data_IF_216336073844
#
_entry.id   IF_216336073844
#
_cell.length_a   1.000
_cell.length_b   1.000
_cell.length_c   1.000
_cell.angle_alpha   90.00
_cell.angle_beta   90.00
_cell.angle_gamma   90.00
#
_symmetry.space_group_name_H-M   'P 1'
#
loop_
_entity.id
_entity.type
_entity.pdbx_description
1 polymer ?
#
# COMPACT_ATOMS: atom_id res chain seq x y z
N UNK A 1 26.87 20.58 -7.81
CA UNK A 1 25.81 20.20 -7.47
C UNK A 1 25.62 19.10 -6.59
N UNK A 2 24.50 19.18 -5.72
CA UNK A 2 24.47 17.98 -4.63
C UNK A 2 23.65 17.10 -5.40
N UNK A 3 23.67 15.66 -4.64
CA UNK A 3 22.90 15.08 -5.26
C UNK A 3 21.81 14.71 -5.15
N UNK A 4 21.19 15.41 -4.23
CA UNK A 4 19.49 15.95 -4.27
C UNK A 4 19.19 16.56 -5.76
N UNK A 5 19.92 17.71 -6.27
CA UNK A 5 20.45 18.46 -7.49
C UNK A 5 19.78 17.71 -8.64
N UNK A 6 21.11 16.54 -8.55
CA UNK A 6 21.09 15.88 -9.72
C UNK A 6 19.84 14.93 -10.04
N UNK A 7 19.24 14.50 -9.04
CA UNK A 7 18.18 13.52 -8.77
C UNK A 7 16.57 14.05 -9.42
N UNK A 8 16.56 15.55 -8.77
CA UNK A 8 15.64 16.35 -8.91
C UNK A 8 15.75 16.27 -10.65
N UNK A 9 16.86 17.21 -11.06
CA UNK A 9 16.98 17.45 -12.32
C UNK A 9 16.94 16.39 -13.97
N UNK A 10 17.51 15.25 -13.31
CA UNK A 10 16.93 13.30 -14.32
C UNK A 10 16.19 13.09 -14.08
N UNK A 11 15.07 13.51 -13.24
CA UNK A 11 13.74 13.18 -13.54
C UNK A 11 13.06 14.49 -13.36
N UNK A 12 13.12 15.57 -13.97
CA UNK A 12 12.47 16.47 -13.88
C UNK A 12 11.24 16.38 -15.01
N UNK A 13 10.68 15.11 -15.33
CA UNK A 13 9.30 14.80 -16.07
C UNK A 13 8.56 16.00 -16.75
N UNK A 14 7.76 16.50 -17.46
CA UNK A 14 6.72 17.15 -17.69
C UNK A 14 5.80 16.84 -17.17
N UNK A 15 5.08 16.37 -17.02
CA UNK A 15 4.01 15.39 -15.86
C UNK A 15 4.47 15.56 -14.46
N UNK A 16 3.60 16.11 -13.44
CA UNK A 16 3.63 16.25 -12.02
C UNK A 16 3.43 14.64 -12.00
N UNK A 17 2.44 13.94 -12.28
CA UNK A 17 2.44 12.54 -11.94
C UNK A 17 3.88 12.00 -12.30
N UNK A 18 4.50 11.75 -13.58
CA UNK A 18 5.67 11.24 -13.48
C UNK A 18 7.14 11.40 -12.74
N UNK A 19 7.20 12.76 -12.56
CA UNK A 19 8.17 13.64 -11.66
C UNK A 19 8.32 12.87 -10.29
N UNK A 20 6.96 12.53 -10.00
CA UNK A 20 6.67 11.75 -8.47
C UNK A 20 6.79 10.05 -8.32
N UNK A 21 6.15 9.78 -9.10
CA UNK A 21 5.77 8.16 -9.80
C UNK A 21 7.34 7.25 -10.13
N UNK A 22 8.00 8.09 -11.19
CA UNK A 22 9.38 7.26 -11.64
C UNK A 22 10.20 7.68 -10.43
N UNK A 23 10.99 8.54 -9.86
CA UNK A 23 11.82 8.65 -9.09
C UNK A 23 11.05 7.58 -7.75
N UNK A 24 9.53 7.38 -7.35
CA UNK A 24 9.86 7.01 -6.05
C UNK A 24 9.50 5.34 -6.71
N UNK A 25 9.36 4.68 -7.65
CA UNK A 25 9.88 3.45 -7.72
C UNK A 25 11.01 3.11 -8.34
N UNK A 26 11.80 4.03 -8.90
CA UNK A 26 13.36 3.97 -8.44
C UNK A 26 13.89 3.73 -7.28
N UNK A 27 13.46 4.54 -6.06
CA UNK A 27 13.81 4.35 -4.96
C UNK A 27 13.42 3.35 -4.16
N UNK A 28 12.32 2.35 -4.80
CA UNK A 28 11.54 0.78 -4.41
C UNK A 28 12.65 -0.01 -4.90
N UNK A 29 13.43 -0.23 -6.05
CA UNK A 29 14.19 -0.94 -6.59
C UNK A 29 15.46 -0.67 -5.85
N UNK A 30 15.56 0.57 -5.71
CA UNK A 30 17.11 0.80 -5.03
C UNK A 30 17.40 0.62 -3.57
N UNK A 31 16.42 0.47 -2.41
CA UNK A 31 15.67 0.04 -1.34
C UNK A 31 15.87 -1.78 -1.68
N UNK A 32 15.42 -2.19 -2.61
CA UNK A 32 14.96 -3.42 -2.77
C UNK A 32 16.62 -4.14 -2.88
N UNK A 33 17.51 -3.71 -3.83
CA UNK A 33 18.97 -4.01 -4.41
C UNK A 33 19.83 -4.08 -3.11
N UNK A 34 19.66 -2.76 -2.23
CA UNK A 34 20.54 -2.18 -0.98
C UNK A 34 20.35 -3.33 -0.17
N UNK A 35 19.46 -4.39 0.30
CA UNK A 35 19.01 -5.28 0.93
C UNK A 35 20.07 -6.29 0.81
N UNK A 36 19.55 -6.64 -0.81
CA UNK A 36 19.48 -8.08 -1.90
C UNK A 36 20.99 -8.39 -1.62
N UNK A 37 21.57 -6.90 -1.95
CA UNK A 37 23.60 -7.33 -2.11
C UNK A 37 23.67 -8.59 -0.95
N UNK A 38 23.69 -7.68 0.59
CA UNK A 38 24.29 -8.39 1.73
C UNK A 38 23.21 -9.92 2.14
N UNK A 39 22.14 -9.67 1.67
CA UNK A 39 21.19 -11.42 1.98
C UNK A 39 21.78 -12.36 1.22
N UNK A 40 22.06 -11.68 -0.27
CA UNK A 40 22.75 -12.96 -1.71
C UNK A 40 24.04 -13.17 -0.85
N UNK A 41 24.95 -12.27 -0.30
CA UNK A 41 26.46 -13.07 0.05
C UNK A 41 26.14 -13.47 1.31
N UNK A 42 25.32 -13.49 2.11
CA UNK A 42 25.13 -14.17 3.56
C UNK A 42 23.90 -15.45 3.32
N UNK A 43 23.41 -15.24 1.91
CA UNK A 43 22.58 -16.36 1.98
C UNK A 43 21.22 -16.33 2.84
N UNK A 44 20.83 -15.23 3.59
CA UNK A 44 19.98 -14.90 4.34
C UNK A 44 18.64 -14.11 3.89
N UNK A 45 17.30 -15.11 4.11
CA UNK A 45 16.16 -14.70 3.90
C UNK A 45 15.74 -13.42 5.26
N UNK A 46 16.58 -13.43 6.31
CA UNK A 46 15.88 -12.53 7.61
C UNK A 46 15.60 -11.27 7.23
N UNK A 47 16.04 -10.98 6.15
CA UNK A 47 15.72 -9.18 6.02
C UNK A 47 14.54 -9.13 5.11
N UNK A 48 14.02 -10.06 4.62
CA UNK A 48 13.19 -10.00 3.22
C UNK A 48 11.88 -9.06 3.46
N UNK A 49 11.36 -9.73 4.50
CA UNK A 49 9.97 -9.12 5.02
C UNK A 49 10.37 -7.68 5.73
N UNK A 50 10.84 -7.34 6.03
CA UNK A 50 11.37 -6.04 6.51
C UNK A 50 12.13 -4.78 5.35
N UNK A 51 12.49 -5.11 4.76
CA UNK A 51 12.86 -4.52 3.81
C UNK A 51 11.61 -3.83 2.96
N UNK A 52 10.35 -4.90 2.57
CA UNK A 52 9.50 -4.68 2.11
C UNK A 52 8.81 -3.41 2.86
N UNK A 53 8.48 -3.86 3.93
CA UNK A 53 8.17 -2.57 4.93
C UNK A 53 8.43 -1.02 5.33
N UNK A 54 10.08 -1.41 4.98
CA UNK A 54 10.91 -0.13 4.57
C UNK A 54 10.90 0.25 3.21
N UNK A 55 10.40 -0.65 2.51
CA UNK A 55 10.17 0.19 0.89
C UNK A 55 8.90 1.06 0.81
N UNK A 56 8.30 0.43 1.67
CA UNK A 56 6.39 0.97 1.64
C UNK A 56 6.80 2.23 2.33
N UNK A 57 7.38 2.44 3.39
CA UNK A 57 7.84 3.58 4.39
C UNK A 57 8.57 4.60 3.70
N UNK A 58 9.69 4.01 2.98
CA UNK A 58 10.69 4.81 2.32
C UNK A 58 9.67 5.50 1.01
N UNK A 59 9.02 4.83 0.05
CA UNK A 59 8.48 5.29 -1.37
C UNK A 59 7.38 6.27 -0.54
N UNK A 60 6.63 5.80 0.47
CA UNK A 60 5.27 6.87 0.95
C UNK A 60 5.61 8.34 1.47
N UNK A 61 6.97 8.21 2.02
CA UNK A 61 7.68 9.52 2.77
C UNK A 61 8.60 10.12 1.87
N UNK A 62 8.72 9.61 0.75
CA UNK A 62 9.74 10.08 -0.59
C UNK A 62 8.16 10.81 -1.50
N UNK A 63 7.43 9.95 -1.89
CA UNK A 63 6.26 10.63 -2.59
C UNK A 63 5.94 11.74 -1.90
N UNK A 64 5.65 11.80 -0.69
CA UNK A 64 4.75 12.86 -0.06
C UNK A 64 6.00 14.07 0.06
N UNK A 65 6.68 14.16 0.18
CA UNK A 65 8.04 14.64 0.66
C UNK A 65 8.48 15.50 -1.01
N UNK A 66 8.31 15.20 -2.10
CA UNK A 66 9.27 15.35 -3.03
C UNK A 66 8.32 16.78 -4.19
N UNK A 67 7.39 16.69 -4.04
CA UNK A 67 6.57 17.91 -4.35
C UNK A 67 7.10 19.00 -3.47
N UNK A 68 7.36 18.97 -2.34
CA UNK A 68 7.78 20.25 -1.58
C UNK A 68 9.40 20.36 -1.94
N UNK A 69 10.46 19.53 -1.95
CA UNK A 69 11.96 19.44 -2.73
C UNK A 69 11.90 20.30 -3.76
N UNK A 70 10.41 19.42 -4.50
CA UNK A 70 11.45 20.01 -6.02
C UNK A 70 10.46 22.08 -5.95
N UNK A 71 9.37 22.10 -5.08
CA UNK A 71 9.30 23.35 -4.88
C UNK A 71 10.47 24.28 -4.58
N UNK A 72 11.02 24.04 -3.26
CA UNK A 72 12.51 24.76 -2.83
C UNK A 72 13.29 24.69 -3.16
N UNK A 73 13.82 23.77 -4.36
CA UNK A 73 14.51 23.80 -5.48
C UNK A 73 14.23 24.81 -6.45
N UNK A 74 12.99 25.00 -6.63
CA UNK A 74 12.76 26.19 -8.02
C UNK A 74 12.61 27.38 -7.30
N UNK A 75 12.71 27.53 -6.01
CA UNK A 75 12.94 29.08 -5.71
C UNK A 75 11.27 29.10 -5.09
N UNK A 76 10.18 27.92 -5.30
CA UNK A 76 8.88 28.95 -5.16
C UNK A 76 9.02 28.86 -3.69
N UNK A 77 9.34 28.39 -3.11
CA UNK A 77 9.32 28.63 -1.52
C UNK A 77 10.65 28.79 -0.88
N UNK A 78 11.15 29.34 0.04
CA UNK A 78 11.82 29.96 0.75
C UNK A 78 12.04 29.60 2.28
N UNK A 79 10.98 29.77 2.95
CA UNK A 79 11.20 29.25 4.16
C UNK A 79 10.80 27.77 4.42
N UNK A 80 10.51 26.92 5.31
CA UNK A 80 10.57 25.78 5.50
C UNK A 80 9.32 25.09 5.08
N UNK A 81 9.55 23.54 5.52
CA UNK A 81 8.02 22.40 5.49
C UNK A 81 7.19 23.34 5.95
N UNK A 82 6.92 23.75 7.35
CA UNK A 82 5.82 25.02 8.05
C UNK A 82 5.03 25.41 6.65
N UNK A 83 5.71 26.53 5.99
CA UNK A 83 5.63 27.64 5.71
C UNK A 83 4.88 26.84 4.27
N UNK A 84 5.34 25.90 3.65
CA UNK A 84 4.15 24.83 2.50
C UNK A 84 3.21 23.95 2.83
N UNK A 85 3.40 23.65 4.16
CA UNK A 85 1.84 23.57 4.48
C UNK A 85 1.05 24.34 5.54
N UNK A 86 1.16 25.25 5.48
CA UNK A 86 0.50 26.32 6.19
C UNK A 86 -0.44 27.13 5.61
N UNK A 87 -0.51 27.08 3.69
CA UNK A 87 -0.86 27.50 3.55
C UNK A 87 -2.69 27.33 2.65
N UNK A 88 -3.44 28.14 3.28
CA UNK A 88 -4.71 27.84 3.21
C UNK A 88 -5.46 27.34 2.17
N UNK A 89 -6.19 26.29 2.39
CA UNK A 89 -7.24 25.51 1.51
C UNK A 89 -8.42 26.17 1.09
N UNK A 90 -9.09 25.60 0.34
CA UNK A 90 -10.22 26.32 -0.01
C UNK A 90 -11.26 25.50 0.66
N UNK A 91 -11.82 26.47 1.13
CA UNK A 91 -13.34 26.16 2.47
C UNK A 91 -12.89 25.67 4.10
N UNK A 92 -11.87 26.29 4.34
CA UNK A 92 -10.84 26.33 5.44
C UNK A 92 -10.79 24.63 5.62
N UNK A 93 -9.41 24.58 5.48
CA UNK A 93 -8.85 23.37 5.88
C UNK A 93 -7.59 23.29 5.48
N UNK A 94 -6.66 22.15 6.13
CA UNK A 94 -5.72 21.89 5.62
C UNK A 94 -5.18 21.05 4.42
N UNK A 95 -4.99 22.17 3.45
CA UNK A 95 -5.05 21.30 1.91
C UNK A 95 -4.52 19.90 1.93
N UNK A 96 -3.37 20.19 2.56
CA UNK A 96 -2.75 18.70 2.33
C UNK A 96 -3.52 17.24 2.74
N UNK A 97 -4.45 17.61 4.01
CA UNK A 97 -4.65 16.61 4.73
C UNK A 97 -4.54 15.29 3.98
N UNK A 98 -5.25 15.19 2.84
CA UNK A 98 -5.65 13.69 2.28
C UNK A 98 -4.13 12.60 1.70
N UNK A 99 -3.18 13.53 1.76
CA UNK A 99 -2.03 13.03 1.01
C UNK A 99 -1.43 12.85 2.65
N UNK A 100 -1.84 13.40 3.93
CA UNK A 100 -1.38 13.10 5.31
C UNK A 100 -2.19 11.54 5.66
N UNK A 101 -3.29 11.71 5.82
CA UNK A 101 -4.07 10.50 6.04
C UNK A 101 -3.97 9.32 5.39
N UNK A 102 -3.77 9.36 3.82
CA UNK A 102 -3.87 8.06 3.15
C UNK A 102 -1.59 7.84 2.98
N UNK A 103 -1.35 8.65 2.83
CA UNK A 103 0.29 8.32 3.63
C UNK A 103 0.04 7.83 5.53
N UNK A 104 -0.30 8.07 5.80
CA UNK A 104 -0.40 7.72 7.85
C UNK A 104 -1.15 5.96 7.60
N UNK A 105 -2.55 6.00 6.43
CA UNK A 105 -2.79 4.68 6.33
C UNK A 105 -1.55 3.71 5.92
N UNK A 106 -1.31 4.06 4.73
CA UNK A 106 -0.53 3.10 4.02
C UNK A 106 0.88 2.50 5.54
N UNK A 107 1.58 3.67 6.12
CA UNK A 107 2.36 3.71 7.45
C UNK A 107 2.16 2.97 8.68
N UNK A 108 1.08 2.90 8.79
CA UNK A 108 0.23 2.22 9.63
C UNK A 108 0.01 0.38 9.32
N UNK A 109 -0.25 0.19 8.37
CA UNK A 109 -0.81 -1.18 8.00
C UNK A 109 1.12 -1.50 7.38
N UNK A 110 2.20 -0.63 6.85
CA UNK A 110 3.17 -1.24 6.83
C UNK A 110 4.03 -1.21 7.93
N UNK A 111 3.78 -0.78 8.95
CA UNK A 111 4.50 -0.48 10.17
C UNK A 111 4.01 -1.85 10.69
N UNK A 112 2.64 -2.16 11.09
CA UNK A 112 2.13 -3.26 11.65
C UNK A 112 2.20 -5.01 10.78
N UNK A 113 2.09 -4.51 9.18
CA UNK A 113 2.55 -6.05 9.21
C UNK A 113 3.92 -6.51 9.45
N UNK A 114 4.63 -5.55 8.43
CA UNK A 114 6.08 -5.39 9.01
C UNK A 114 6.82 -5.76 10.34
N UNK A 115 6.31 -5.56 11.24
CA UNK A 115 7.01 -5.92 12.57
C UNK A 115 6.26 -7.40 12.97
N UNK A 116 5.21 -7.39 12.50
CA UNK A 116 4.15 -9.13 12.58
C UNK A 116 5.51 -10.07 11.89
N UNK A 117 5.61 -9.50 10.86
CA UNK A 117 6.12 -11.07 9.58
C UNK A 117 7.82 -10.76 10.71
N UNK A 118 8.29 -9.82 10.78
CA UNK A 118 9.96 -9.87 11.51
C UNK A 118 10.18 -10.47 12.54
N UNK A 119 8.41 -10.15 13.76
CA UNK A 119 8.92 -11.35 15.08
C UNK A 119 8.83 -12.76 14.59
N UNK A 120 7.78 -13.03 13.49
CA UNK A 120 7.30 -14.71 13.35
C UNK A 120 9.00 -14.93 12.41
N UNK A 121 9.40 -13.94 11.69
CA UNK A 121 10.70 -14.67 11.58
C UNK A 121 12.02 -15.14 12.11
N UNK A 122 12.15 -14.55 13.59
CA UNK A 122 12.61 -14.28 14.23
C UNK A 122 12.41 -15.56 15.50
N UNK A 123 11.21 -16.04 15.06
CA UNK A 123 10.41 -16.55 16.20
C UNK A 123 10.94 -18.28 15.64
N UNK A 124 10.40 -18.69 14.06
CA UNK A 124 10.77 -19.42 13.64
C UNK A 124 12.16 -19.86 12.99
N UNK A 125 12.85 -18.89 12.96
CA UNK A 125 14.25 -19.04 12.69
C UNK A 125 14.42 -19.38 11.08
N UNK A 126 13.69 -19.30 10.46
CA UNK A 126 13.68 -19.58 8.94
C UNK A 126 12.21 -19.43 8.22
N UNK A 127 12.15 -19.21 7.02
CA UNK A 127 11.46 -19.03 6.07
C UNK A 127 11.42 -20.13 4.16
N UNK A 128 10.00 -21.27 4.39
CA UNK A 128 10.59 -22.45 3.51
C UNK A 128 10.05 -22.11 2.17
N UNK A 129 10.00 -20.85 2.09
CA UNK A 129 9.47 -19.74 1.07
C UNK A 129 10.59 -19.55 -0.01
N UNK A 130 11.73 -19.65 0.98
CA UNK A 130 13.44 -19.54 0.44
C UNK A 130 14.07 -20.33 -0.11
N UNK A 131 13.98 -21.78 0.73
CA UNK A 131 14.71 -22.89 0.69
C UNK A 131 15.04 -22.92 -0.96
N UNK A 132 14.45 -22.99 -1.91
CA UNK A 132 14.49 -23.04 -3.29
C UNK A 132 14.73 -22.45 -4.02
N UNK A 133 15.52 -20.97 -3.59
CA UNK A 133 15.81 -19.83 -4.18
C UNK A 133 17.22 -19.55 -3.87
N UNK A 134 17.09 -19.43 -2.26
CA UNK A 134 18.23 -18.52 -1.31
C UNK A 134 19.58 -18.60 -1.93
N UNK A 135 20.11 -20.49 -2.68
CA UNK A 135 21.32 -20.51 -3.20
C UNK A 135 21.66 -20.60 -4.51
N UNK A 136 20.79 -19.80 -5.10
CA UNK A 136 20.64 -18.90 -6.53
C UNK A 136 20.38 -17.38 -6.79
N UNK A 137 21.64 -16.77 -6.69
CA UNK A 137 21.76 -15.10 -6.84
C UNK A 137 20.68 -14.33 -7.66
N UNK A 138 20.58 -14.92 -8.43
CA UNK A 138 19.40 -14.26 -9.56
C UNK A 138 18.04 -14.57 -9.52
N UNK A 139 17.88 -15.86 -8.91
CA UNK A 139 16.38 -16.16 -8.52
C UNK A 139 16.22 -15.48 -7.15
N UNK A 140 17.03 -15.42 -6.38
CA UNK A 140 16.88 -14.52 -4.91
C UNK A 140 16.72 -13.46 -5.35
N UNK A 141 17.65 -12.21 -5.99
CA UNK A 141 17.62 -10.93 -6.89
C UNK A 141 16.10 -10.56 -7.03
N UNK A 142 15.63 -11.86 -8.01
CA UNK A 142 14.30 -12.22 -8.76
C UNK A 142 13.20 -11.85 -7.43
N UNK A 143 13.24 -12.26 -6.07
CA UNK A 143 12.29 -12.18 -5.41
C UNK A 143 12.25 -10.79 -4.71
N UNK A 144 13.80 -10.49 -4.17
CA UNK A 144 13.93 -8.76 -3.92
C UNK A 144 13.20 -7.42 -4.85
N UNK A 145 13.47 -7.87 -6.51
CA UNK A 145 12.40 -7.28 -7.36
C UNK A 145 11.36 -7.29 -7.62
N UNK A 146 10.57 -8.49 -7.32
CA UNK A 146 9.26 -9.01 -7.12
C UNK A 146 8.76 -8.16 -6.08
N UNK A 147 9.23 -7.75 -5.02
CA UNK A 147 8.70 -7.09 -3.75
C UNK A 147 8.96 -5.59 -4.18
N UNK A 148 9.79 -5.48 -5.06
CA UNK A 148 10.30 -3.61 -5.44
C UNK A 148 8.86 -3.16 -6.34
N UNK A 149 7.89 -4.47 -7.34
CA UNK A 149 6.91 -4.01 -8.48
C UNK A 149 5.69 -4.14 -7.32
N UNK A 150 5.60 -5.13 -6.38
CA UNK A 150 4.52 -5.22 -5.42
C UNK A 150 4.31 -4.26 -4.90
N UNK A 151 5.27 -3.66 -4.24
CA UNK A 151 5.78 -2.01 -3.30
C UNK A 151 4.83 -1.00 -4.42
N UNK A 152 5.08 -0.62 -5.52
CA UNK A 152 5.14 0.02 -6.67
C UNK A 152 3.71 0.14 -7.03
N UNK A 153 3.20 -0.98 -7.74
CA UNK A 153 1.83 -1.74 -7.59
C UNK A 153 0.71 -1.22 -6.87
N UNK A 154 0.66 -1.24 -5.48
CA UNK A 154 0.51 -1.14 -4.83
C UNK A 154 0.42 0.32 -4.11
N UNK A 155 1.35 1.15 -4.17
CA UNK A 155 1.26 2.40 -3.87
C UNK A 155 0.93 3.68 -5.01
N UNK A 156 0.71 2.90 -6.05
CA UNK A 156 -0.19 4.13 -7.07
C UNK A 156 -1.01 4.97 -6.89
N UNK A 157 -1.77 4.90 -5.80
CA UNK A 157 -3.32 5.52 -6.02
C UNK A 157 -2.43 6.78 -4.84
N UNK A 158 -1.42 6.12 -3.72
CA UNK A 158 -1.08 7.18 -2.53
C UNK A 158 0.01 8.32 -3.68
N UNK A 159 1.00 7.74 -4.33
CA UNK A 159 1.44 8.42 -5.43
C UNK A 159 1.30 9.42 -6.14
N UNK A 160 0.05 8.94 -6.65
CA UNK A 160 -1.15 9.74 -7.54
C UNK A 160 -1.80 10.95 -7.03
N UNK A 161 -2.06 10.73 -5.52
CA UNK A 161 -2.53 11.90 -4.39
C UNK A 161 -1.35 12.74 -3.97
N UNK A 162 -0.04 12.06 -3.65
CA UNK A 162 1.23 13.24 -3.23
C UNK A 162 1.67 13.84 -4.69
N UNK A 163 1.30 12.96 -5.29
CA UNK A 163 1.86 14.03 -6.99
C UNK A 163 1.15 15.34 -7.25
N UNK A 164 -0.10 15.36 -6.72
CA UNK A 164 -0.73 16.85 -6.81
C UNK A 164 0.20 18.08 -6.34
N UNK A 165 0.49 18.96 -6.90
CA UNK A 165 0.59 19.75 -6.97
C UNK A 165 0.22 21.24 -5.82
N UNK A 166 0.82 22.01 -5.28
CA UNK A 166 -0.25 22.40 -4.29
C UNK A 166 -0.59 23.59 -4.94
N UNK A 167 -0.04 24.18 -6.20
CA UNK A 167 -1.26 24.22 -6.83
C UNK A 167 -2.73 24.37 -7.44
N UNK A 168 -2.75 22.78 -7.29
CA UNK A 168 -4.09 22.19 -7.63
C UNK A 168 -4.99 22.28 -6.70
N UNK A 169 -4.54 22.76 -5.09
CA UNK A 169 -5.62 23.49 -3.91
C UNK A 169 -5.30 24.70 -3.98
N UNK A 170 -4.77 25.64 -4.60
CA UNK A 170 -5.10 26.90 -4.83
C UNK A 170 -5.88 27.59 -5.37
N UNK A 171 -6.61 28.34 -5.03
CA UNK A 171 -7.68 29.34 -5.83
C UNK A 171 -6.58 30.00 -6.81
N UNK A 172 -6.93 29.47 -8.27
CA UNK A 172 -6.35 30.56 -9.18
C UNK A 172 -6.51 31.82 -8.61
N UNK A 173 -5.63 32.66 -8.41
CA UNK A 173 -6.06 33.85 -8.44
C UNK A 173 -6.94 35.01 -9.76
N UNK A 174 -7.39 34.41 -10.41
CA UNK A 174 -8.11 34.91 -11.99
C UNK A 174 -9.89 34.54 -12.07
N UNK A 175 -10.39 34.00 -10.78
CA UNK A 175 -11.90 33.75 -10.35
C UNK A 175 -12.32 35.00 -11.21
N UNK A 176 -12.01 36.12 -11.07
CA UNK A 176 -12.17 36.87 -12.07
C UNK A 176 -12.66 37.66 -13.31
N UNK A 177 -11.53 36.42 -14.11
CA UNK A 177 -11.40 37.05 -15.70
C UNK A 177 -11.78 36.06 -16.38
N UNK A 178 -12.42 35.04 -15.75
CA UNK A 178 -13.00 33.86 -17.02
C UNK A 178 -13.71 32.86 -16.28
N UNK A 179 -14.83 32.53 -17.04
CA UNK A 179 -15.58 30.93 -16.41
C UNK A 179 -15.14 29.80 -16.54
N UNK A 180 -14.09 29.78 -17.24
CA UNK A 180 -13.17 28.22 -17.74
C UNK A 180 -12.27 27.86 -16.54
N UNK A 181 -12.64 28.03 -15.49
CA UNK A 181 -11.24 27.97 -14.35
C UNK A 181 -11.87 26.43 -13.59
N UNK A 182 -10.51 25.87 -13.47
CA UNK A 182 -11.27 24.48 -12.70
C UNK A 182 -11.90 24.66 -11.25
N UNK A 183 -12.77 25.02 -10.49
CA UNK A 183 -12.81 24.79 -9.26
C UNK A 183 -12.47 24.34 -8.00
N UNK A 184 -10.97 24.76 -7.54
CA UNK A 184 -9.59 24.48 -6.74
C UNK A 184 -10.74 22.82 -5.85
N UNK A 185 -9.26 22.36 -5.73
CA UNK A 185 -9.52 21.29 -5.03
C UNK A 185 -10.45 21.29 -3.53
N UNK A 186 -11.34 21.37 -2.90
CA UNK A 186 -12.08 21.63 -1.71
C UNK A 186 -11.03 20.70 -0.56
N UNK A 187 -10.80 21.50 0.49
CA UNK A 187 -10.30 20.93 1.87
C UNK A 187 -11.32 20.11 2.68
N UNK A 188 -12.38 20.39 2.46
CA UNK A 188 -13.91 19.96 2.46
C UNK A 188 -13.70 18.19 2.42
N UNK A 189 -13.85 17.47 2.80
CA UNK A 189 -13.71 15.73 2.35
C UNK A 189 -15.11 15.43 1.45
N UNK A 190 -14.56 14.68 0.61
CA UNK A 190 -15.76 14.03 -0.53
C UNK A 190 -16.11 12.86 0.57
N UNK A 191 -17.84 12.45 -0.39
CA UNK A 191 -18.38 11.26 0.30
C UNK A 191 -17.27 10.09 -0.06
N UNK A 192 -16.34 9.96 -1.20
CA UNK A 192 -15.29 9.35 -1.39
C UNK A 192 -14.31 9.00 -0.34
N UNK A 193 -13.97 10.31 0.38
CA UNK A 193 -12.74 9.96 1.33
C UNK A 193 -13.14 9.48 2.49
N UNK A 194 -14.94 9.85 2.95
CA UNK A 194 -15.12 8.95 3.70
C UNK A 194 -15.44 7.64 3.85
N UNK A 195 -16.12 7.24 2.20
CA UNK A 195 -16.22 5.43 2.16
C UNK A 195 -14.65 4.79 2.26
N UNK A 196 -14.00 5.65 1.75
CA UNK A 196 -12.57 5.40 1.56
C UNK A 196 -11.78 4.56 2.79
N UNK A 197 -11.45 5.52 3.70
CA UNK A 197 -11.32 6.17 4.93
C UNK A 197 -12.03 5.12 5.86
N UNK A 198 -13.58 4.85 5.65
CA UNK A 198 -14.07 4.08 6.50
C UNK A 198 -13.85 2.39 5.71
N UNK A 199 -13.82 2.39 4.58
CA UNK A 199 -13.50 0.86 4.03
C UNK A 199 -11.79 0.23 4.86
N UNK A 200 -10.65 1.59 4.63
CA UNK A 200 -9.38 1.39 5.58
C UNK A 200 -9.42 0.70 6.51
N UNK A 201 -10.34 1.31 7.77
CA UNK A 201 -10.57 1.50 9.36
C UNK A 201 -11.25 -0.17 9.25
N UNK A 202 -11.91 -0.40 8.76
CA UNK A 202 -13.07 -1.97 8.42
C UNK A 202 -11.71 -3.06 8.29
N UNK A 203 -11.30 -2.29 6.86
CA UNK A 203 -10.59 -3.62 6.41
C UNK A 203 -9.14 -3.73 7.20
N UNK A 204 -8.50 -2.91 7.86
CA UNK A 204 -7.19 -3.18 9.17
C UNK A 204 -8.01 -3.65 9.87
N UNK A 205 -9.37 -3.27 10.55
CA UNK A 205 -9.89 -4.05 12.00
C UNK A 205 -9.71 -5.29 11.69
N UNK A 206 -10.32 -5.87 10.60
CA UNK A 206 -10.46 -7.62 10.09
C UNK A 206 -9.16 -8.12 10.38
N UNK A 207 -8.25 -7.33 9.79
CA UNK A 207 -7.02 -8.26 9.45
C UNK A 207 -6.42 -8.18 10.80
N UNK A 208 -6.38 -7.46 11.50
CA UNK A 208 -5.91 -7.28 13.25
C UNK A 208 -6.76 -8.09 13.80
N UNK A 209 -8.24 -8.49 13.88
CA UNK A 209 -8.54 -8.93 14.31
C UNK A 209 -8.12 -10.67 14.27
N UNK A 210 -7.98 -11.11 12.89
CA UNK A 210 -8.24 -12.67 12.12
C UNK A 210 -6.42 -12.87 12.77
N UNK A 211 -5.63 -12.18 12.87
CA UNK A 211 -4.21 -12.47 12.98
C UNK A 211 -3.97 -12.55 14.23
N UNK A 212 -4.60 -11.87 15.49
CA UNK A 212 -4.89 -11.81 16.73
C UNK A 212 -4.89 -13.18 17.22
N UNK A 213 -6.59 -13.44 16.82
CA UNK A 213 -6.57 -14.99 16.69
C UNK A 213 -6.37 -16.08 16.40
N UNK A 214 -5.76 -16.03 15.28
CA UNK A 214 -4.62 -16.66 14.93
C UNK A 214 -3.08 -17.17 15.99
N UNK A 215 -2.86 -15.64 15.78
CA UNK A 215 -1.56 -16.14 17.00
C UNK A 215 -2.19 -16.56 18.41
N UNK A 216 -3.31 -16.13 19.05
CA UNK A 216 -3.64 -16.88 20.36
C UNK A 216 -3.62 -18.64 20.25
N UNK A 217 -4.69 -18.56 19.01
CA UNK A 217 -4.35 -20.16 18.62
C UNK A 217 -3.31 -21.04 18.50
N UNK A 218 -2.52 -20.60 18.31
CA UNK A 218 -0.97 -20.74 17.83
C UNK A 218 -0.33 -21.24 19.32
N UNK A 219 -0.67 -19.96 20.08
CA UNK A 219 -0.04 -19.85 21.64
C UNK A 219 -0.71 -20.95 22.38
N UNK A 220 -1.89 -20.98 22.39
CA UNK A 220 -3.08 -21.55 23.24
C UNK A 220 -2.69 -23.39 22.65
N UNK A 221 -2.02 -23.40 21.76
CA UNK A 221 -1.86 -24.90 21.07
C UNK A 221 -0.77 -25.56 21.73
N UNK A 222 0.41 -24.63 21.56
CA UNK A 222 1.48 -24.89 22.32
C UNK A 222 1.80 -24.95 23.89
N UNK A 223 0.79 -24.65 24.59
CA UNK A 223 0.03 -24.28 26.03
C UNK A 223 -0.79 -25.67 26.32
N UNK A 224 -1.15 -26.63 25.40
CA UNK A 224 -1.96 -27.71 25.19
C UNK A 224 -3.28 -26.94 25.82
N UNK A 225 -3.74 -26.28 25.63
CA UNK A 225 -4.97 -25.66 25.98
C UNK A 225 -6.27 -26.13 25.42
N UNK A 226 -5.88 -26.22 24.21
CA UNK A 226 -6.85 -27.28 22.80
C UNK A 226 -5.83 -28.05 22.22
N UNK A 227 -6.53 -29.23 21.53
CA UNK A 227 -5.63 -30.26 20.50
C UNK A 227 -6.41 -30.13 18.99
N UNK A 228 -7.29 -28.91 18.99
CA UNK A 228 -7.94 -28.52 17.65
C UNK A 228 -6.29 -28.90 16.40
N UNK A 229 -7.05 -29.05 15.36
CA UNK A 229 -5.95 -29.50 14.72
C UNK A 229 -5.82 -27.86 13.67
N UNK A 230 -6.58 -27.17 12.87
CA UNK A 230 -6.80 -26.78 12.47
C UNK A 230 -7.56 -25.38 12.98
N UNK A 231 -8.27 -23.74 12.42
CA UNK A 231 -8.63 -22.97 13.26
C UNK A 231 -9.88 -22.76 12.41
N UNK A 232 -11.34 -22.67 13.27
CA UNK A 232 -12.27 -22.77 12.54
C UNK A 232 -13.08 -21.68 13.87
N UNK A 233 -12.54 -21.19 15.09
CA UNK A 233 -13.44 -20.22 15.67
C UNK A 233 -13.08 -18.45 15.11
N UNK A 234 -13.95 -17.80 15.55
CA UNK A 234 -14.02 -16.87 15.34
C UNK A 234 -14.29 -16.33 14.03
N UNK A 235 -12.99 -15.19 13.42
CA UNK A 235 -13.57 -14.71 12.23
C UNK A 235 -13.10 -16.32 10.88
N UNK A 236 -12.34 -17.29 11.81
CA UNK A 236 -12.28 -18.15 11.08
C UNK A 236 -13.16 -19.33 10.70
N UNK A 237 -13.83 -19.02 11.22
CA UNK A 237 -15.21 -19.57 11.06
C UNK A 237 -16.51 -19.23 10.07
N UNK A 238 -16.16 -17.55 9.66
CA UNK A 238 -16.93 -16.94 8.57
C UNK A 238 -16.07 -16.87 7.58
N UNK A 239 -15.07 -16.93 7.41
CA UNK A 239 -13.99 -17.19 6.41
C UNK A 239 -12.66 -18.34 6.24
N UNK A 240 -12.52 -18.32 4.99
CA UNK A 240 -11.21 -19.33 5.79
C UNK A 240 -9.79 -18.43 5.72
N UNK A 241 -9.95 -17.09 5.17
CA UNK A 241 -8.67 -16.22 4.86
C UNK A 241 -9.29 -14.74 5.41
N UNK A 242 -9.84 -14.92 6.37
CA UNK A 242 -10.67 -13.18 6.83
C UNK A 242 -9.55 -12.01 6.70
N UNK A 243 -8.02 -12.38 7.12
CA UNK A 243 -7.03 -11.68 7.28
C UNK A 243 -6.67 -10.94 5.69
N UNK A 244 -6.97 -12.03 4.74
CA UNK A 244 -6.28 -11.41 3.43
C UNK A 244 -7.82 -10.66 2.96
N UNK A 245 -8.98 -11.36 3.78
CA UNK A 245 -10.38 -10.17 2.94
C UNK A 245 -9.81 -8.79 3.63
N UNK A 246 -9.26 -8.64 5.02
CA UNK A 246 -9.06 -7.21 5.29
C UNK A 246 -8.17 -6.84 5.06
N UNK A 247 -6.81 -7.23 4.46
CA UNK A 247 -6.05 -6.39 2.96
C UNK A 247 -6.68 -5.96 1.76
N UNK A 248 -7.27 -6.73 1.54
CA UNK A 248 -8.23 -6.34 -0.09
C UNK A 248 -9.31 -5.57 0.77
N UNK A 249 -9.79 -5.24 1.38
CA UNK A 249 -10.56 -4.58 1.66
C UNK A 249 -10.03 -2.97 1.76
N UNK A 250 -8.53 -2.97 2.59
CA UNK A 250 -8.21 -1.66 3.16
C UNK A 250 -7.23 -0.99 1.99
N UNK A 251 -6.95 -1.60 1.33
CA UNK A 251 -6.25 -1.29 -0.19
C UNK A 251 -6.95 -0.81 -0.94
N UNK A 252 -8.21 -1.47 -1.30
CA UNK A 252 -10.04 -0.90 -1.56
C UNK A 252 -10.50 0.50 -1.64
N UNK A 253 -9.78 0.44 -0.03
CA UNK A 253 -10.70 1.97 0.96
C UNK A 253 -9.50 2.85 0.44
N UNK A 254 -7.89 2.50 0.01
CA UNK A 254 -6.90 3.50 -0.36
C UNK A 254 -7.43 4.14 -1.46
N UNK A 255 -7.82 2.60 -2.69
CA UNK A 255 -8.22 3.37 -4.11
C UNK A 255 -9.68 4.41 -4.18
N UNK A 256 -10.42 3.51 -3.60
CA UNK A 256 -11.07 4.58 -3.49
C UNK A 256 -11.47 6.01 -3.27
N UNK A 257 -10.57 6.34 -1.86
CA UNK A 257 -10.30 7.41 -1.45
C UNK A 257 -9.24 8.68 -2.75
N UNK A 258 -8.23 7.83 -2.93
CA UNK A 258 -7.90 8.42 -3.60
C UNK A 258 -8.05 8.35 -5.25
N UNK A 259 -8.76 7.57 -5.92
CA UNK A 259 -9.44 7.71 -6.93
C UNK A 259 -10.57 8.60 -7.44
N UNK A 260 -11.36 8.84 -6.24
CA UNK A 260 -12.67 10.08 -5.87
C UNK A 260 -11.90 11.32 -6.01
N UNK A 261 -10.68 11.57 -5.41
CA UNK A 261 -9.72 12.60 -5.55
C UNK A 261 -9.52 13.22 -6.76
N UNK A 262 -8.93 12.21 -7.06
CA UNK A 262 -7.87 12.36 -9.23
C UNK A 262 -8.82 12.73 -9.93
N UNK A 263 -10.07 12.05 -10.27
CA UNK A 263 -10.88 12.05 -10.96
C UNK A 263 -11.62 13.60 -11.31
N UNK A 264 -11.30 14.31 -10.26
CA UNK A 264 -11.89 15.70 -10.11
C UNK A 264 -11.09 16.84 -11.31
N UNK A 265 -11.87 17.88 -11.52
CA UNK A 265 -10.99 18.24 -13.14
C UNK A 265 -9.81 18.88 -12.58
N UNK A 266 -9.85 19.95 -11.37
CA UNK A 266 -8.80 20.43 -11.03
C UNK A 266 -7.19 19.25 -10.53
N UNK A 267 -8.03 18.33 -10.07
CA UNK A 267 -6.63 17.25 -9.82
C UNK A 267 -6.17 16.76 -11.40
N UNK A 268 -6.96 16.48 -12.43
CA UNK A 268 -6.12 16.00 -13.70
C UNK A 268 -5.73 17.33 -14.32
N UNK A 269 -5.88 18.49 -13.84
CA UNK A 269 -5.64 19.94 -14.79
C UNK A 269 -4.25 19.47 -13.96
N UNK A 270 -4.00 19.67 -12.21
CA UNK A 270 -2.83 19.67 -11.44
C UNK A 270 -1.81 18.47 -12.18
N UNK A 271 -2.29 17.27 -12.13
CA UNK A 271 -1.25 16.38 -12.43
C UNK A 271 -0.90 16.61 -14.17
N UNK A 272 -1.03 17.46 -15.05
CA UNK A 272 -1.49 17.50 -16.65
C UNK A 272 -2.24 16.75 -17.31
N UNK A 273 -3.39 16.09 -16.79
CA UNK A 273 -3.78 15.28 -17.55
C UNK A 273 -5.30 15.97 -17.88
N UNK A 274 -6.20 15.47 -18.65
CA UNK A 274 -7.35 16.10 -19.06
C UNK A 274 -8.41 15.27 -19.72
N UNK A 275 -9.25 15.16 -19.66
CA UNK A 275 -10.75 14.83 -20.33
C UNK A 275 -11.12 13.48 -19.78
N UNK A 276 -11.63 12.61 -20.72
CA UNK A 276 -12.27 11.32 -20.08
C UNK A 276 -11.14 10.30 -19.82
N UNK A 277 -10.07 10.86 -20.71
CA UNK A 277 -8.69 9.49 -21.32
C UNK A 277 -8.07 9.92 -19.84
N UNK A 278 -7.99 10.65 -19.17
CA UNK A 278 -7.39 11.25 -17.69
C UNK A 278 -7.58 10.65 -16.71
N UNK A 279 -9.02 10.95 -16.62
CA UNK A 279 -10.33 9.73 -15.68
C UNK A 279 -9.97 8.65 -15.56
N UNK A 280 -9.94 7.77 -16.84
CA UNK A 280 -9.93 6.69 -16.75
C UNK A 280 -8.26 6.26 -16.29
N UNK A 281 -7.65 7.17 -17.02
CA UNK A 281 -5.92 6.73 -16.57
C UNK A 281 -6.23 6.85 -14.92
N UNK A 282 -6.56 7.44 -14.30
CA UNK A 282 -6.25 7.77 -12.82
C UNK A 282 -7.09 6.28 -12.32
N UNK A 283 -8.29 6.14 -12.78
CA UNK A 283 -8.93 5.61 -12.01
C UNK A 283 -8.65 3.91 -12.13
N UNK A 284 -8.06 3.58 -13.79
CA UNK A 284 -7.16 1.89 -13.43
C UNK A 284 -5.93 2.21 -12.75
N UNK A 285 -5.64 3.65 -12.46
CA UNK A 285 -3.96 3.22 -11.77
C UNK A 285 -4.35 3.25 -10.10
N UNK A 286 -5.58 3.94 -9.79
CA UNK A 286 -6.24 3.36 -8.30
C UNK A 286 -6.28 1.93 -8.62
N UNK A 287 -7.08 1.20 -9.59
CA UNK A 287 -7.69 0.56 -9.35
C UNK A 287 -6.37 -1.02 -9.11
N UNK A 288 -5.41 -1.11 -9.93
CA UNK A 288 -4.05 -1.63 -9.89
C UNK A 288 -4.11 -2.17 -8.74
N UNK A 289 -3.92 -0.80 -7.41
CA UNK A 289 -3.20 -2.07 -6.11
C UNK A 289 -4.60 -2.68 -5.69
N UNK A 290 -5.60 -2.41 -5.06
CA UNK A 290 -6.78 -4.14 -4.45
C UNK A 290 -6.42 -4.87 -5.76
N UNK A 291 -6.81 -4.57 -6.90
CA UNK A 291 -6.62 -5.79 -7.75
C UNK A 291 -5.54 -6.50 -8.37
N UNK A 292 -4.33 -6.02 -7.57
CA UNK A 292 -3.03 -6.71 -7.85
C UNK A 292 -2.91 -7.61 -6.90
N UNK A 293 -3.19 -6.80 -5.54
CA UNK A 293 -3.07 -7.18 -4.04
C UNK A 293 -3.99 -8.97 -3.65
N UNK A 294 -4.95 -8.05 -4.37
CA UNK A 294 -6.36 -9.92 -4.08
C UNK A 294 -6.14 -10.48 -4.82
N UNK A 295 -5.31 -10.18 -6.55
CA UNK A 295 -4.67 -11.42 -7.28
C UNK A 295 -3.58 -12.03 -6.69
N UNK A 296 -2.91 -11.70 -6.11
CA UNK A 296 -1.58 -12.31 -5.70
C UNK A 296 -2.29 -13.38 -4.29
N UNK A 297 -2.90 -12.79 -3.48
CA UNK A 297 -3.39 -13.53 -2.06
C UNK A 297 -4.30 -14.71 -2.84
N UNK A 298 -4.99 -14.30 -3.62
CA UNK A 298 -6.23 -15.24 -3.77
C UNK A 298 -5.26 -16.72 -5.15
N UNK A 299 -4.63 -16.64 -5.99
CA UNK A 299 -3.86 -17.04 -6.85
C UNK A 299 -2.40 -17.25 -7.16
N UNK A 300 -1.47 -17.08 -6.37
CA UNK A 300 -0.34 -16.67 -6.57
C UNK A 300 0.07 -16.77 -5.18
N UNK A 301 0.23 -15.93 -4.71
CA UNK A 301 0.93 -16.56 -2.66
C UNK A 301 -0.58 -16.53 -2.19
N UNK A 302 -0.17 -16.77 -0.63
CA UNK A 302 -1.56 -16.42 -0.12
C UNK A 302 -2.40 -17.59 0.31
N UNK A 303 -3.75 -17.71 -0.55
CA UNK A 303 -4.42 -18.92 -0.33
C UNK A 303 -4.09 -20.30 -0.64
N UNK A 304 -3.75 -20.05 -2.50
CA UNK A 304 -2.94 -21.19 -2.76
C UNK A 304 -2.07 -22.36 -2.36
N UNK A 305 -0.89 -21.14 -1.22
CA UNK A 305 0.20 -21.93 -0.48
C UNK A 305 -0.32 -22.23 0.52
N UNK A 306 -0.96 -21.81 1.18
CA UNK A 306 -2.19 -21.92 2.54
C UNK A 306 -2.57 -23.59 2.37
N UNK A 307 -4.01 -23.52 1.43
CA UNK A 307 -4.72 -24.53 1.29
C UNK A 307 -3.97 -25.55 0.38
N UNK A 308 -3.08 -25.51 -0.58
CA UNK A 308 -2.26 -26.66 -1.07
C UNK A 308 -1.73 -27.78 0.66
N UNK A 309 -0.99 -27.21 1.47
CA UNK A 309 -0.26 -27.29 2.07
C UNK A 309 -1.32 -27.75 3.57
N UNK A 310 -2.52 -27.54 3.28
CA UNK A 310 -3.37 -27.77 4.18
C UNK A 310 -4.29 -29.07 4.36
N UNK A 311 -4.54 -29.04 3.08
CA UNK A 311 -5.23 -30.28 1.99
C UNK A 311 -3.96 -31.47 1.80
N UNK A 312 -3.24 -31.25 1.35
CA UNK A 312 -2.13 -32.04 2.02
C UNK A 312 -2.44 -33.02 3.05
N UNK A 313 -2.44 -32.43 4.33
CA UNK A 313 -2.36 -32.89 5.51
C UNK A 313 -3.84 -33.30 6.11
N UNK A 314 -4.65 -32.82 5.45
CA UNK A 314 -6.27 -33.20 5.95
C UNK A 314 -7.19 -33.22 5.36
N UNK A 315 -6.38 -33.43 3.84
CA UNK A 315 -7.66 -33.52 3.05
C UNK A 315 -8.46 -34.67 2.94
N UNK A 316 -8.25 -35.95 3.23
CA UNK A 316 -8.72 -37.04 3.95
C UNK A 316 -9.76 -37.29 4.75
N UNK A 317 -9.77 -36.00 5.62
CA UNK A 317 -10.54 -35.92 7.03
C UNK A 317 -11.81 -35.79 6.69
N UNK A 318 -13.05 -36.09 6.87
CA UNK A 318 -13.98 -35.81 6.62
C UNK A 318 -14.45 -34.37 7.25
N UNK A 319 -14.01 -34.16 8.59
CA UNK A 319 -14.57 -32.89 9.52
C UNK A 319 -13.75 -31.70 8.58
N UNK A 320 -12.19 -31.87 8.15
CA UNK A 320 -12.33 -30.98 7.69
C UNK A 320 -12.80 -30.65 6.04
N UNK A 321 -13.08 -31.54 4.98
CA UNK A 321 -13.62 -31.09 4.03
C UNK A 321 -15.20 -30.67 4.23
N UNK A 322 -15.66 -30.80 5.55
CA UNK A 322 -16.81 -30.28 5.81
C UNK A 322 -16.39 -29.31 6.27
N UNK A 323 -15.74 -28.34 7.34
CA UNK A 323 -15.63 -27.54 7.22
C UNK A 323 -15.09 -26.16 5.99
N UNK A 324 -14.37 -26.91 5.08
CA UNK A 324 -14.22 -26.27 4.27
C UNK A 324 -15.34 -25.99 2.85
N UNK A 325 -16.08 -27.07 3.32
CA UNK A 325 -17.38 -26.41 1.82
C UNK A 325 -18.20 -25.30 2.82
N UNK A 326 -18.47 -25.32 4.35
CA UNK A 326 -19.51 -24.89 5.01
C UNK A 326 -18.98 -23.56 5.47
N UNK A 327 -17.23 -23.06 5.40
CA UNK A 327 -17.08 -22.41 5.36
C UNK A 327 -16.14 -21.42 4.08
N UNK A 328 -16.67 -19.87 3.62
CA UNK A 328 -16.37 -19.40 2.20
C UNK A 328 -15.03 -18.97 2.24
N UNK A 329 -13.89 -19.11 1.04
CA UNK A 329 -12.38 -18.76 0.97
C UNK A 329 -11.98 -17.52 1.01
N UNK A 330 -13.11 -16.34 1.02
CA UNK A 330 -12.58 -14.97 0.96
C UNK A 330 -13.60 -14.23 1.70
N UNK A 331 -14.96 -14.08 0.95
CA UNK A 331 -15.88 -13.04 1.76
C UNK A 331 -16.49 -14.07 2.52
N UNK A 332 -16.18 -12.97 3.76
CA UNK A 332 -17.14 -13.67 5.27
C UNK A 332 -18.70 -14.27 5.03
N UNK A 333 -19.24 -15.19 4.85
CA UNK A 333 -20.23 -15.44 5.61
C UNK A 333 -21.19 -14.55 6.31
N UNK A 334 -22.01 -13.63 6.25
CA UNK A 334 -23.31 -13.01 6.80
C UNK A 334 -24.24 -13.63 7.36
N UNK A 335 -24.11 -14.45 8.37
CA UNK A 335 -25.11 -14.90 8.96
C UNK A 335 -24.98 -16.35 8.88
#
# INVERSE_FOLDING_TARGET
>A
MTLLQAILHATAFRSPLLRTLVPTVALAYGVQAAVAVPSIAAKTETYYDLSGSLTYLSCTAFSLFLPYLRARSAGYITGGLTEYLSAPGPGQGAWFWRQAVLSAAVGLWATRLGTYLFQRIKADGHDSRFDSIRNSPGKFLGAFFAQATWVSLCLLPVIGVNALPRAAFALTRIEKVTTKIPTAISASPYWTDILGIALFVFGIGVEIVADRQKSQWVTEKKEKKHDEDFLTRGLWSKSRHPNYFGESTLWTGIAVAAGGLLVRNSAQVGLGLGGVSGKIAVLSMCAVSPAFVTFLLLKVSGVPLSENKYDKRYGDRKDYQQWKENTPMFVPKLF
#
